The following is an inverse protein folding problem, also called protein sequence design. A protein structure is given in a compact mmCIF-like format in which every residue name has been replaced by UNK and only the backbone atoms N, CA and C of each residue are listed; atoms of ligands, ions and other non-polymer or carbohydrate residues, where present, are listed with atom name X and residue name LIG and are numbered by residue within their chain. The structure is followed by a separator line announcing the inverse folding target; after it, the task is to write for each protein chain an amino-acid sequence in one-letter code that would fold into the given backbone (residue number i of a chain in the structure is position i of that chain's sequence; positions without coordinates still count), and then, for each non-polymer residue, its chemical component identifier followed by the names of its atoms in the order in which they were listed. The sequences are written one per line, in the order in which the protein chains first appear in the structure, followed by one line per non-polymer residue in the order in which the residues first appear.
data_IF_606974815075
#
_entry.id   IF_606974815075
#
_cell.length_a   1.000
_cell.length_b   1.000
_cell.length_c   1.000
_cell.angle_alpha   90.00
_cell.angle_beta   90.00
_cell.angle_gamma   90.00
#
_symmetry.space_group_name_H-M   'P 1'
#
loop_
_entity.id
_entity.type
_entity.pdbx_description
1 polymer ?
#
# COMPACT_ATOMS: atom_id res chain seq x y z
N UNK A 1 -22.89 -31.86 22.87
CA UNK A 1 -21.29 -31.73 23.02
C UNK A 1 -20.89 -31.48 21.51
N UNK A 2 -20.67 -30.66 21.41
CA UNK A 2 -19.99 -29.78 19.71
C UNK A 2 -18.78 -30.36 20.16
N UNK A 3 -17.74 -30.97 18.88
CA UNK A 3 -16.77 -31.04 18.69
C UNK A 3 -15.70 -29.53 18.54
N UNK A 4 -15.36 -29.28 19.09
CA UNK A 4 -13.91 -28.25 18.67
C UNK A 4 -13.30 -28.88 18.38
N UNK A 5 -13.37 -28.11 16.75
CA UNK A 5 -11.91 -28.41 15.49
C UNK A 5 -10.55 -28.09 16.47
N UNK A 6 -9.79 -28.75 16.51
CA UNK A 6 -8.21 -28.41 16.67
C UNK A 6 -7.68 -27.81 15.72
N UNK A 7 -7.94 -27.86 14.10
CA UNK A 7 -7.61 -27.35 12.77
C UNK A 7 -6.86 -25.99 12.69
N UNK A 8 -8.00 -25.48 13.76
CA UNK A 8 -7.56 -23.78 13.42
C UNK A 8 -6.21 -22.84 14.33
N UNK A 9 -6.00 -23.78 14.98
CA UNK A 9 -4.65 -23.39 15.78
C UNK A 9 -3.51 -23.96 14.68
N UNK A 10 -3.10 -25.13 14.83
CA UNK A 10 -2.40 -25.44 14.13
C UNK A 10 -1.72 -25.02 12.51
N UNK A 11 -3.40 -24.68 11.82
CA UNK A 11 -3.23 -23.85 10.38
C UNK A 11 -2.31 -22.31 10.71
N UNK A 12 -3.19 -21.36 11.89
CA UNK A 12 -2.92 -20.34 11.99
C UNK A 12 -1.06 -19.87 12.62
N UNK A 13 -0.84 -20.96 13.48
CA UNK A 13 0.86 -21.52 13.27
C UNK A 13 1.42 -21.57 11.94
N UNK A 14 1.21 -22.42 11.27
CA UNK A 14 1.80 -22.72 10.15
C UNK A 14 2.13 -21.45 9.08
N UNK A 15 0.65 -20.47 9.05
CA UNK A 15 1.00 -19.01 8.53
C UNK A 15 1.58 -18.22 8.98
N UNK A 16 1.51 -17.89 10.40
CA UNK A 16 2.79 -17.04 10.76
C UNK A 16 3.94 -17.74 10.27
N UNK A 17 4.52 -18.86 10.67
CA UNK A 17 6.25 -19.16 10.06
C UNK A 17 5.84 -18.82 8.52
N UNK A 18 4.59 -18.64 8.04
CA UNK A 18 5.05 -18.80 6.21
C UNK A 18 5.58 -17.29 6.06
N UNK A 19 5.21 -15.86 7.15
CA UNK A 19 5.50 -14.52 6.46
C UNK A 19 6.77 -14.84 6.89
N UNK A 20 7.49 -14.88 7.50
CA UNK A 20 8.83 -15.56 8.07
C UNK A 20 10.04 -15.96 7.33
N UNK A 21 9.14 -17.23 6.71
CA UNK A 21 9.87 -17.43 5.64
C UNK A 21 10.27 -16.88 4.02
N UNK A 22 8.87 -15.97 3.89
CA UNK A 22 8.57 -15.90 2.61
C UNK A 22 9.66 -14.29 2.98
N UNK A 23 9.56 -13.67 3.77
CA UNK A 23 10.55 -12.28 4.08
C UNK A 23 11.78 -12.61 4.12
N UNK A 24 12.21 -14.05 4.80
CA UNK A 24 13.66 -14.60 4.73
C UNK A 24 13.94 -15.02 2.83
N UNK A 25 12.73 -15.13 2.32
CA UNK A 25 13.34 -15.72 0.53
C UNK A 25 13.78 -14.46 0.27
N UNK A 26 12.70 -13.27 0.33
CA UNK A 26 12.46 -12.23 -0.10
C UNK A 26 13.99 -11.19 -0.30
N UNK A 27 14.58 -11.58 0.96
CA UNK A 27 15.84 -10.78 1.50
C UNK A 27 16.99 -11.73 0.63
N UNK A 28 16.80 -12.77 1.03
CA UNK A 28 18.08 -13.66 0.35
C UNK A 28 17.93 -13.55 -1.38
N UNK A 29 17.14 -13.33 -2.22
CA UNK A 29 16.78 -13.55 -3.25
C UNK A 29 16.55 -12.41 -4.12
N UNK A 30 16.66 -11.28 -3.52
CA UNK A 30 15.97 -9.74 -3.88
C UNK A 30 16.72 -9.36 -5.26
N UNK A 31 17.77 -10.23 -5.68
CA UNK A 31 17.59 -9.86 -7.30
C UNK A 31 17.55 -10.69 -7.98
N UNK A 32 16.32 -12.05 -7.74
CA UNK A 32 15.51 -12.72 -8.54
C UNK A 32 14.46 -12.32 -8.83
N UNK A 33 14.09 -11.26 -9.85
CA UNK A 33 12.43 -10.47 -9.78
C UNK A 33 11.00 -12.03 -9.71
N UNK A 34 11.81 -13.15 -10.22
CA UNK A 34 10.65 -14.23 -10.64
C UNK A 34 10.22 -14.54 -8.79
N UNK A 35 10.76 -14.87 -8.32
CA UNK A 35 11.00 -15.36 -6.77
C UNK A 35 10.59 -14.12 -6.10
N UNK A 36 10.96 -12.50 -6.33
CA UNK A 36 10.61 -11.47 -5.81
C UNK A 36 8.97 -11.69 -5.75
N UNK A 37 8.95 -11.44 -6.96
CA UNK A 37 7.27 -11.19 -7.37
C UNK A 37 6.76 -12.73 -6.90
N UNK A 38 7.08 -13.68 -6.63
CA UNK A 38 6.51 -14.99 -6.21
C UNK A 38 6.27 -14.37 -4.77
N UNK A 39 6.93 -13.71 -4.29
CA UNK A 39 7.21 -13.78 -2.51
C UNK A 39 6.06 -12.26 -2.23
N UNK A 40 6.25 -11.52 -3.23
CA UNK A 40 4.92 -10.19 -3.33
C UNK A 40 3.53 -10.87 -2.67
N UNK A 41 3.69 -12.23 -3.94
CA UNK A 41 2.10 -12.55 -4.14
C UNK A 41 1.83 -13.43 -2.77
N UNK A 42 2.99 -14.13 -2.24
CA UNK A 42 2.41 -15.10 -1.44
C UNK A 42 2.50 -13.70 0.05
N UNK A 43 2.91 -12.99 -0.07
CA UNK A 43 2.95 -11.60 1.40
C UNK A 43 1.95 -11.16 1.02
N UNK A 44 1.15 -10.92 0.11
CA UNK A 44 -0.05 -10.29 -0.48
C UNK A 44 -1.66 -10.72 -0.21
N UNK A 45 -1.52 -12.33 -0.05
CA UNK A 45 -2.21 -13.33 0.54
C UNK A 45 -2.16 -13.33 2.01
N UNK A 46 -1.39 -13.65 2.47
CA UNK A 46 -1.07 -13.76 4.17
C UNK A 46 -1.12 -12.57 4.55
N UNK A 47 -1.08 -11.08 4.34
CA UNK A 47 -1.45 -10.04 4.64
C UNK A 47 -3.10 -9.61 4.53
N UNK A 48 -3.62 -10.38 3.37
CA UNK A 48 -5.22 -10.23 3.28
C UNK A 48 -5.78 -10.87 4.05
N UNK A 49 -5.32 -12.17 4.87
CA UNK A 49 -5.93 -13.34 5.49
C UNK A 49 -5.53 -12.66 7.14
N UNK A 50 -5.00 -11.39 7.54
CA UNK A 50 -4.28 -11.12 8.73
C UNK A 50 -3.40 -12.08 9.03
N UNK A 51 -2.50 -12.22 8.49
CA UNK A 51 -1.40 -13.91 9.01
C UNK A 51 -0.31 -13.33 9.82
N UNK A 52 0.24 -12.12 9.68
CA UNK A 52 0.90 -11.20 10.48
C UNK A 52 0.47 -10.96 11.40
N UNK A 53 1.85 -10.37 12.55
CA UNK A 53 1.91 -10.36 14.31
C UNK A 53 2.43 -8.74 13.68
N UNK A 54 1.99 -8.37 15.28
CA UNK A 54 2.10 -6.71 15.10
C UNK A 54 3.48 -5.93 15.27
N UNK A 55 4.65 -6.64 15.29
CA UNK A 55 6.07 -6.99 15.00
C UNK A 55 6.45 -7.31 13.75
N UNK A 56 5.40 -7.63 12.78
CA UNK A 56 5.54 -8.01 11.59
C UNK A 56 5.48 -6.91 10.03
N UNK A 57 4.26 -6.47 10.44
CA UNK A 57 3.90 -5.05 9.89
C UNK A 57 4.98 -4.23 9.37
N UNK A 58 5.16 -3.50 10.01
CA UNK A 58 6.35 -2.53 9.93
C UNK A 58 7.54 -3.19 8.76
N UNK A 59 8.27 -4.27 9.65
CA UNK A 59 9.10 -4.75 8.38
C UNK A 59 8.86 -5.57 7.33
N UNK A 60 7.61 -6.27 7.24
CA UNK A 60 7.14 -6.39 6.36
C UNK A 60 6.82 -5.32 4.84
N UNK A 61 6.77 -4.17 5.64
CA UNK A 61 5.71 -2.72 5.07
C UNK A 61 7.46 -2.29 4.16
N UNK A 62 8.38 -2.12 4.93
CA UNK A 62 9.62 -1.83 4.02
C UNK A 62 10.15 -2.62 3.68
N UNK A 63 10.07 -4.03 3.96
CA UNK A 63 10.47 -5.01 2.79
C UNK A 63 9.53 -5.07 1.59
N UNK A 64 8.58 -4.97 1.35
CA UNK A 64 7.75 -4.97 0.22
C UNK A 64 8.11 -3.48 -0.86
N UNK A 65 8.61 -2.20 0.25
CA UNK A 65 9.03 -0.91 -0.74
C UNK A 65 10.19 -1.34 -1.23
N UNK A 66 11.28 -1.73 -0.42
CA UNK A 66 12.78 -2.31 -0.72
C UNK A 66 12.12 -3.13 -2.47
N UNK A 67 11.30 -3.93 -2.31
CA UNK A 67 11.19 -4.94 -3.45
C UNK A 67 10.91 -4.09 -4.72
N UNK A 68 9.94 -3.60 -4.50
CA UNK A 68 9.27 -2.68 -5.32
C UNK A 68 10.26 -1.82 -5.94
N UNK A 69 11.43 -0.64 -5.64
CA UNK A 69 12.16 0.01 -5.56
C UNK A 69 13.26 -0.89 -6.55
N UNK A 70 13.39 -2.59 -6.33
CA UNK A 70 14.46 -3.00 -7.32
C UNK A 70 14.41 -3.66 -8.25
N UNK A 71 12.28 -3.63 -7.93
CA UNK A 71 11.90 -3.99 -9.97
C UNK A 71 10.68 -3.49 -10.10
N UNK A 72 10.80 -2.16 -10.30
CA UNK A 72 9.68 -1.04 -10.79
C UNK A 72 9.39 -1.11 -12.08
N UNK A 73 9.92 -2.48 -12.68
CA UNK A 73 9.70 -2.86 -14.16
C UNK A 73 8.58 -3.93 -14.07
N UNK A 74 8.56 -4.65 -13.54
CA UNK A 74 7.78 -6.05 -13.27
C UNK A 74 6.18 -5.42 -13.28
N UNK A 75 5.07 -5.41 -14.09
CA UNK A 75 3.88 -5.13 -13.59
C UNK A 75 3.45 -6.31 -12.41
N UNK A 76 3.31 -7.35 -12.68
CA UNK A 76 3.01 -8.30 -11.94
C UNK A 76 3.46 -7.85 -10.30
N UNK A 77 5.25 -7.83 -10.15
CA UNK A 77 5.32 -7.58 -8.63
C UNK A 77 5.30 -5.96 -8.27
N UNK A 78 4.83 -5.10 -8.95
CA UNK A 78 4.26 -3.64 -8.62
C UNK A 78 2.47 -4.12 -8.18
N UNK A 79 1.92 -4.91 -9.26
CA UNK A 79 0.43 -5.34 -8.50
C UNK A 79 0.82 -5.69 -7.36
N UNK A 80 1.20 -6.84 -6.97
CA UNK A 80 1.22 -7.57 -5.69
C UNK A 80 1.76 -6.64 -4.72
N UNK A 81 3.10 -6.41 -4.78
CA UNK A 81 3.35 -5.31 -3.79
C UNK A 81 2.35 -4.09 -3.25
N UNK A 82 1.38 -3.50 -4.55
CA UNK A 82 0.72 -2.73 -4.07
C UNK A 82 -0.65 -3.49 -3.04
N UNK A 83 -0.99 -4.32 -3.56
CA UNK A 83 -1.84 -4.74 -2.88
C UNK A 83 -1.53 -5.92 -1.47
N UNK A 84 -0.48 -6.16 -1.46
CA UNK A 84 -0.04 -6.56 0.11
C UNK A 84 0.15 -4.98 0.50
N UNK A 85 1.10 -4.08 0.32
CA UNK A 85 0.48 -2.96 0.97
C UNK A 85 -0.63 -2.34 1.62
N UNK A 86 -1.52 -2.30 0.33
CA UNK A 86 -2.78 -1.82 1.11
C UNK A 86 -3.33 -2.75 1.78
N UNK A 87 -3.11 -4.16 2.03
CA UNK A 87 -3.48 -5.18 3.27
C UNK A 87 -3.04 -4.71 4.17
N UNK A 88 -1.41 -4.06 4.37
CA UNK A 88 -0.94 -3.89 5.53
C UNK A 88 -1.65 -2.69 6.15
N UNK A 89 -1.34 -1.75 5.12
CA UNK A 89 -2.31 -0.69 5.67
C UNK A 89 -3.22 -0.56 6.34
N UNK A 90 -4.46 -1.27 5.63
CA UNK A 90 -5.66 -1.44 6.07
C UNK A 90 -5.59 -2.04 7.37
N UNK A 91 -4.76 -2.80 8.19
CA UNK A 91 -4.32 -3.40 8.93
C UNK A 91 -3.95 -2.64 10.28
N UNK A 92 -2.49 -2.42 9.89
CA UNK A 92 -1.90 -1.26 10.83
C UNK A 92 -1.17 -0.21 10.84
N UNK A 93 -2.06 1.04 11.38
CA UNK A 93 -1.42 2.23 11.09
C UNK A 93 0.45 2.19 11.75
N UNK A 94 1.21 1.40 11.69
CA UNK A 94 2.42 1.52 11.83
C UNK A 94 3.02 1.17 10.26
N UNK A 95 2.20 0.31 9.60
CA UNK A 95 2.56 0.27 8.05
C UNK A 95 2.13 1.58 7.46
N UNK A 96 1.23 2.47 7.64
CA UNK A 96 0.88 3.78 7.31
C UNK A 96 2.41 4.27 7.55
N UNK A 97 2.96 4.71 8.70
CA UNK A 97 3.58 5.33 9.19
C UNK A 97 4.90 5.03 8.42
N UNK A 98 5.09 3.77 8.47
CA UNK A 98 6.57 3.13 8.09
C UNK A 98 6.67 3.69 6.35
N UNK A 99 5.57 3.78 5.41
CA UNK A 99 5.58 3.97 4.32
C UNK A 99 5.42 5.32 3.86
N UNK A 100 4.85 6.13 4.88
CA UNK A 100 5.34 7.83 4.66
C UNK A 100 6.63 8.24 5.18
N UNK A 101 7.31 7.51 5.84
CA UNK A 101 8.65 8.08 6.32
C UNK A 101 9.66 8.20 5.10
N UNK A 102 9.80 9.36 5.09
CA UNK A 102 11.36 9.88 4.16
C UNK A 102 12.41 9.42 4.94
N UNK A 103 13.26 8.29 4.30
CA UNK A 103 14.73 7.45 4.61
C UNK A 103 15.55 8.13 3.25
N UNK A 104 16.61 7.48 3.10
CA UNK A 104 17.31 7.53 2.47
C UNK A 104 17.22 7.08 1.05
N UNK A 105 16.26 6.38 0.50
CA UNK A 105 15.78 5.78 -0.38
C UNK A 105 14.40 6.44 -0.73
N UNK A 106 13.74 7.77 0.07
CA UNK A 106 13.13 8.52 -0.30
C UNK A 106 11.68 7.86 0.42
N UNK A 107 10.36 8.34 0.30
CA UNK A 107 9.20 7.89 0.93
C UNK A 107 8.55 6.85 -0.25
N UNK A 108 7.54 5.65 0.31
CA UNK A 108 7.00 5.21 -0.34
C UNK A 108 5.69 5.85 -1.06
N UNK A 109 5.59 7.36 -0.66
CA UNK A 109 4.46 8.17 -1.74
C UNK A 109 5.39 8.62 -3.12
N UNK A 110 7.40 8.85 -3.23
CA UNK A 110 7.65 9.15 -4.26
C UNK A 110 7.48 8.07 -5.13
N UNK A 111 8.17 6.68 -4.06
CA UNK A 111 7.80 5.32 -4.92
C UNK A 111 6.83 5.01 -5.76
N UNK A 112 5.59 5.09 -5.12
CA UNK A 112 4.47 4.81 -5.62
C UNK A 112 4.16 6.04 -7.11
N UNK A 113 4.27 7.16 -7.24
CA UNK A 113 4.28 7.93 -8.00
C UNK A 113 5.31 7.70 -9.43
N UNK A 114 6.46 6.99 -8.95
CA UNK A 114 7.94 6.42 -9.89
C UNK A 114 6.93 4.92 -10.53
N UNK A 115 6.33 3.99 -10.07
CA UNK A 115 5.58 3.36 -9.92
C UNK A 115 4.72 3.69 -11.37
N UNK A 116 3.99 4.22 -10.50
CA UNK A 116 2.78 4.89 -11.65
C UNK A 116 2.98 5.90 -13.22
N UNK A 117 4.19 5.99 -13.20
CA UNK A 117 4.71 7.25 -14.52
C UNK A 117 5.34 5.74 -15.14
N UNK A 118 5.70 5.15 -14.53
CA UNK A 118 6.58 3.76 -15.06
C UNK A 118 5.45 2.96 -15.78
N UNK A 119 4.51 2.95 -15.20
CA UNK A 119 3.38 1.74 -15.52
C UNK A 119 2.10 2.18 -16.06
N UNK A 120 2.29 3.53 -16.47
CA UNK A 120 0.99 4.73 -17.04
C UNK A 120 0.28 3.99 -17.69
N UNK A 121 0.37 3.21 -18.78
CA UNK A 121 -0.52 2.41 -19.90
C UNK A 121 -1.16 1.24 -19.10
N UNK A 122 -0.70 0.71 -17.94
CA UNK A 122 -1.28 -0.65 -17.47
C UNK A 122 -2.33 -0.16 -16.44
N UNK A 123 -4.03 -0.63 -17.39
CA UNK A 123 -4.95 -0.41 -16.00
C UNK A 123 -4.86 -0.70 -14.88
N UNK A 124 -4.56 -2.82 -14.92
CA UNK A 124 -4.15 -3.11 -13.83
C UNK A 124 -3.25 -2.74 -12.89
N UNK A 125 -2.10 -2.28 -12.95
CA UNK A 125 -1.27 -1.62 -11.99
C UNK A 125 -1.83 -0.25 -11.61
N UNK A 126 -2.26 0.84 -12.35
CA UNK A 126 -2.92 1.69 -12.03
C UNK A 126 -4.28 1.79 -10.93
N UNK A 127 -5.11 0.67 -11.16
CA UNK A 127 -6.08 0.05 -10.31
C UNK A 127 -5.39 0.18 -8.95
N UNK A 128 -4.21 -0.82 -8.54
CA UNK A 128 -3.93 -1.42 -7.64
C UNK A 128 -3.31 -0.29 -6.97
N UNK A 129 -2.47 0.57 -7.79
CA UNK A 129 -1.60 1.84 -7.29
C UNK A 129 -3.20 2.74 -6.62
N UNK A 130 -4.00 2.91 -7.27
CA UNK A 130 -5.28 3.63 -6.57
C UNK A 130 -5.86 3.35 -5.35
N UNK A 131 -6.09 1.43 -5.14
CA UNK A 131 -6.65 0.90 -3.89
C UNK A 131 -5.39 1.21 -2.83
N UNK A 132 -3.97 1.48 -2.98
CA UNK A 132 -3.22 1.48 -2.06
C UNK A 132 -2.74 3.15 -1.56
N UNK A 133 -3.56 3.57 -2.66
CA UNK A 133 -3.39 5.45 -2.37
C UNK A 133 -4.54 5.57 -1.48
N UNK A 134 -5.92 4.78 -1.95
CA UNK A 134 -7.53 4.80 -1.15
C UNK A 134 -7.14 4.68 0.50
N UNK A 135 -6.17 3.51 0.44
CA UNK A 135 -5.96 2.64 2.09
C UNK A 135 -5.09 3.74 2.57
N UNK A 136 -3.87 4.87 2.42
CA UNK A 136 -3.27 5.87 3.23
C UNK A 136 -3.89 7.03 3.27
N UNK A 137 -5.70 7.41 2.82
CA UNK A 137 -6.22 8.72 3.18
C UNK A 137 -7.04 8.37 4.24
N UNK A 138 -7.18 6.60 4.34
CA UNK A 138 -8.02 6.56 5.47
C UNK A 138 -7.21 6.89 6.76
N UNK A 139 -5.93 7.64 7.15
CA UNK A 139 -5.33 8.04 8.14
C UNK A 139 -4.96 9.38 7.99
N UNK A 140 -5.77 9.99 9.33
CA UNK A 140 -5.67 11.84 9.30
C UNK A 140 -4.47 12.01 8.99
N UNK A 141 -3.77 11.47 9.52
CA UNK A 141 -2.17 11.33 10.39
C UNK A 141 -0.98 11.65 8.81
N UNK A 142 -1.91 10.75 7.86
CA UNK A 142 -1.28 10.32 6.90
C UNK A 142 -1.32 11.93 5.67
N UNK A 143 -2.75 12.28 5.84
CA UNK A 143 -3.40 12.98 4.56
C UNK A 143 -2.74 14.40 4.54
N UNK A 144 -1.77 15.31 5.59
CA UNK A 144 -1.18 15.80 5.32
C UNK A 144 0.05 16.18 4.10
N UNK A 145 0.86 14.84 4.58
CA UNK A 145 2.10 14.10 3.61
C UNK A 145 1.42 14.15 2.07
N UNK A 146 0.37 13.83 1.89
CA UNK A 146 -0.33 13.16 0.72
C UNK A 146 -0.95 14.28 0.13
N UNK A 147 -1.33 15.80 0.70
CA UNK A 147 -1.30 16.83 0.10
C UNK A 147 -0.44 17.73 -0.41
N UNK A 148 0.33 17.33 0.26
CA UNK A 148 2.48 18.17 0.26
C UNK A 148 2.75 17.37 -0.64
N UNK A 149 2.71 16.53 -0.86
CA UNK A 149 3.39 15.85 -2.54
C UNK A 149 2.17 15.60 -3.65
N UNK A 150 1.37 16.41 -4.07
CA UNK A 150 0.52 16.45 -4.74
C UNK A 150 0.15 15.38 -5.12
N UNK A 151 -0.79 14.43 -4.37
CA UNK A 151 -1.47 13.41 -4.84
C UNK A 151 -2.73 13.80 -5.57
N UNK A 152 -3.47 14.76 -5.18
CA UNK A 152 -4.76 15.26 -5.95
C UNK A 152 -4.51 15.19 -7.02
N UNK A 153 -3.14 15.83 -7.96
CA UNK A 153 -3.41 15.99 -9.13
C UNK A 153 -2.99 14.32 -10.16
N UNK A 154 -2.11 13.63 -9.49
CA UNK A 154 -2.22 12.38 -9.96
C UNK A 154 -3.51 11.65 -9.67
N UNK A 155 -4.10 11.80 -9.06
CA UNK A 155 -5.14 11.32 -8.80
C UNK A 155 -6.26 11.61 -10.10
N UNK A 156 -6.45 13.12 -10.31
CA UNK A 156 -7.57 13.58 -10.84
C UNK A 156 -6.71 12.85 -12.83
N UNK A 157 -5.39 12.85 -12.94
CA UNK A 157 -5.02 12.36 -13.84
C UNK A 157 -5.14 11.04 -14.19
N UNK A 158 -5.28 10.23 -13.42
CA UNK A 158 -5.83 8.59 -13.37
C UNK A 158 -7.14 8.65 -13.65
N UNK A 159 -8.06 9.77 -13.01
CA UNK A 159 -9.71 9.50 -13.88
C UNK A 159 -9.55 9.44 -14.76
N UNK A 160 -8.37 11.10 -15.42
CA UNK A 160 -9.27 11.82 -16.72
C UNK A 160 -8.61 10.84 -18.05
N UNK A 161 -7.50 9.69 -17.68
CA UNK A 161 -7.23 8.81 -18.75
C UNK A 161 -7.81 7.27 -18.71
N UNK A 162 -8.17 7.37 -17.22
CA UNK A 162 -9.14 6.08 -17.43
C UNK A 162 -10.73 5.74 -17.23
N UNK A 163 -11.35 6.70 -18.15
CA UNK A 163 -12.93 7.01 -17.77
C UNK A 163 -13.54 6.22 -18.37
N UNK A 164 -13.03 4.60 -18.37
CA UNK A 164 -13.81 3.59 -18.40
C UNK A 164 -13.83 2.42 -17.44
N UNK A 165 -12.88 2.56 -16.37
CA UNK A 165 -12.70 1.95 -15.71
C UNK A 165 -13.22 2.82 -14.05
N UNK A 166 -14.40 1.73 -13.73
CA UNK A 166 -15.47 2.05 -12.92
C UNK A 166 -14.57 2.40 -11.28
N UNK A 167 -13.83 1.23 -11.14
CA UNK A 167 -12.98 0.46 -10.02
C UNK A 167 -12.02 2.29 -9.84
N UNK A 168 -10.98 2.37 -10.49
CA UNK A 168 -10.30 3.49 -10.81
C UNK A 168 -10.87 4.58 -10.37
N UNK A 169 -12.06 5.21 -11.38
CA UNK A 169 -12.53 6.09 -10.91
C UNK A 169 -13.35 6.25 -9.15
N UNK A 170 -13.69 4.99 -8.93
CA UNK A 170 -14.95 5.35 -7.53
C UNK A 170 -13.87 5.67 -6.60
N UNK A 171 -12.20 4.86 -6.49
CA UNK A 171 -11.52 4.59 -5.77
C UNK A 171 -10.79 6.55 -6.21
N UNK A 172 -10.16 7.04 -6.81
CA UNK A 172 -9.71 8.41 -7.14
C UNK A 172 -10.67 9.20 -6.48
N UNK A 173 -12.41 9.14 -6.74
CA UNK A 173 -13.26 10.12 -5.93
C UNK A 173 -12.87 10.26 -4.62
N UNK A 174 -13.45 8.92 -3.85
CA UNK A 174 -13.28 8.59 -2.82
C UNK A 174 -12.69 9.08 -2.52
N UNK A 175 -10.78 9.19 -2.25
CA UNK A 175 -9.82 9.68 -2.36
C UNK A 175 -9.25 11.02 -2.14
N UNK A 176 -10.06 11.74 -3.60
CA UNK A 176 -9.96 13.15 -3.60
C UNK A 176 -10.90 13.99 -2.91
N UNK A 177 -12.48 13.31 -2.59
CA UNK A 177 -12.95 13.92 -1.39
C UNK A 177 -12.71 14.26 0.13
N UNK A 178 -11.66 13.11 0.66
CA UNK A 178 -11.36 13.12 1.95
C UNK A 178 -10.12 13.58 1.70
N UNK A 179 -8.85 14.04 0.52
CA UNK A 179 -7.98 15.46 0.80
C UNK A 179 -8.52 16.38 0.84
N UNK A 180 -9.48 16.90 -0.23
CA UNK A 180 -10.33 18.63 -0.25
C UNK A 180 -11.07 18.54 1.09
N UNK A 181 -11.60 17.50 1.84
CA UNK A 181 -12.34 17.80 3.35
C UNK A 181 -11.47 18.29 4.21
N UNK A 182 -9.86 17.57 4.45
CA UNK A 182 -9.07 18.25 5.03
C UNK A 182 -8.40 19.39 4.75
N UNK A 183 -7.91 20.00 3.46
CA UNK A 183 -7.54 21.20 3.33
C UNK A 183 -8.60 22.20 3.72
N UNK A 184 -9.96 22.16 3.41
CA UNK A 184 -10.70 23.31 3.69
C UNK A 184 -11.29 23.10 5.35
N UNK A 185 -10.91 22.12 6.34
CA UNK A 185 -10.66 22.30 7.85
C UNK A 185 -9.40 22.74 8.13
N UNK A 186 -8.64 22.80 7.26
CA UNK A 186 -7.05 23.67 7.60
C UNK A 186 -7.42 24.73 7.28
N UNK A 187 -7.87 25.23 6.45
CA UNK A 187 -7.67 26.55 6.08
C UNK A 187 -9.06 27.25 6.88
N UNK A 188 -10.25 26.42 7.26
CA UNK A 188 -11.17 27.15 8.26
C UNK A 188 -10.40 27.50 9.99
N UNK A 189 -9.86 26.42 10.19
CA UNK A 189 -8.82 26.11 11.69
C UNK A 189 -7.65 27.78 11.47
N UNK A 190 -7.08 27.91 10.34
CA UNK A 190 -6.23 29.15 10.40
C UNK A 190 -6.96 30.21 10.12
N UNK A 191 -7.78 30.50 9.33
CA UNK A 191 -8.94 31.76 9.66
C UNK A 191 -9.51 31.86 10.62
N UNK A 192 -9.77 30.96 11.64
CA UNK A 192 -10.33 31.71 12.29
C UNK A 192 -9.75 31.55 13.67
N UNK A 193 -8.00 31.69 13.60
CA UNK A 193 -6.87 31.84 14.90
C UNK A 193 -6.37 33.11 13.92
N UNK A 194 -6.42 33.99 13.24
CA UNK A 194 -5.70 35.01 12.89
C UNK A 194 -6.99 36.24 14.21
N UNK A 195 -5.95 36.99 14.68
CA UNK A 195 -6.66 38.62 15.49
C UNK A 195 -7.56 39.66 14.53
#
# INVERSE_FOLDING_TARGET
MQTQQPETKVERTLLKNAVQIISAVLQVHHQNGEVVESACSALWVLSLHGCLTENEYEPTTELLLDALRMNLERPVLVKNACLALASLLRMSELSAFRFVITDSKGSGIILIKDAYHFHYDDPEVVENICLLINEMVQYDHIVPEMISQNMEEMLTEMKMKYTSSMEIITLADTTLLKLQKRDTACIIQLSNNLP
#
